data_IF_366333935718
#
_entry.id   IF_366333935718
#
_cell.length_a   1.000
_cell.length_b   1.000
_cell.length_c   1.000
_cell.angle_alpha   90.00
_cell.angle_beta   90.00
_cell.angle_gamma   90.00
#
_symmetry.space_group_name_H-M   'P 1'
#
loop_
_entity.id
_entity.type
_entity.pdbx_description
1 polymer ?
#
# COMPACT_ATOMS: atom_id res chain seq x y z
N UNK A 1 -19.53 -8.31 5.88
CA UNK A 1 -19.39 -9.10 7.17
C UNK A 1 -18.00 -8.13 7.56
N UNK A 2 -18.12 -7.21 8.25
CA UNK A 2 -17.32 -5.86 8.67
C UNK A 2 -16.13 -6.02 8.75
N UNK A 3 -15.62 -5.54 8.11
CA UNK A 3 -13.92 -5.34 8.47
C UNK A 3 -13.26 -5.03 10.32
N UNK A 4 -12.25 -5.82 10.16
CA UNK A 4 -11.96 -5.33 11.60
C UNK A 4 -10.96 -4.26 11.89
N UNK A 5 -10.93 -3.44 12.63
CA UNK A 5 -9.85 -2.23 12.67
C UNK A 5 -8.36 -2.02 12.22
N UNK A 6 -7.85 -3.47 11.81
CA UNK A 6 -6.39 -3.66 11.53
C UNK A 6 -6.57 -3.74 10.24
N UNK A 7 -7.54 -4.59 9.79
CA UNK A 7 -7.72 -4.61 7.74
C UNK A 7 -8.05 -2.74 7.13
N UNK A 8 -8.96 -1.91 7.92
CA UNK A 8 -8.92 -1.04 7.38
C UNK A 8 -7.88 0.18 7.69
N UNK A 9 -7.30 -0.34 9.15
CA UNK A 9 -6.08 -0.11 9.13
C UNK A 9 -4.87 -0.08 7.83
N UNK A 10 -5.01 -1.07 7.90
CA UNK A 10 -4.01 -1.96 6.69
C UNK A 10 -4.25 -1.27 4.92
N UNK A 11 -5.47 -1.35 4.98
CA UNK A 11 -6.10 -0.73 3.43
C UNK A 11 -5.44 0.88 3.40
N UNK A 12 -5.75 1.32 4.33
CA UNK A 12 -5.38 3.05 4.09
C UNK A 12 -4.19 3.05 3.98
N UNK A 13 -3.43 2.34 4.82
CA UNK A 13 -1.53 2.47 4.59
C UNK A 13 -1.34 2.23 3.47
N UNK A 14 -1.72 0.74 2.88
CA UNK A 14 -1.37 0.60 1.65
C UNK A 14 -1.94 1.10 0.11
N UNK A 15 -3.01 2.06 0.75
CA UNK A 15 -3.74 2.50 -0.55
C UNK A 15 -2.61 4.49 -0.19
N UNK A 16 -1.62 4.56 0.76
CA UNK A 16 -0.54 5.50 0.90
C UNK A 16 -1.56 6.40 1.51
N UNK A 17 -2.75 6.66 2.62
CA UNK A 17 -2.94 7.66 3.26
C UNK A 17 -2.16 6.86 4.94
N UNK A 18 -2.44 8.31 5.34
CA UNK A 18 -1.50 8.49 6.63
C UNK A 18 -2.79 7.83 7.61
N UNK A 19 -1.89 7.97 8.73
CA UNK A 19 -2.62 7.23 10.50
C UNK A 19 -3.86 8.17 10.37
N UNK A 20 -5.04 7.20 10.68
CA UNK A 20 -6.13 7.87 11.41
C UNK A 20 -6.50 8.14 12.98
N UNK A 21 -5.44 7.74 13.39
CA UNK A 21 -5.19 7.83 15.07
C UNK A 21 -6.45 7.52 15.79
N UNK A 22 -6.55 7.46 16.99
CA UNK A 22 -7.60 6.78 18.10
C UNK A 22 -9.04 7.56 17.92
N UNK A 23 -9.35 8.38 17.12
CA UNK A 23 -10.65 9.25 16.98
C UNK A 23 -10.89 9.98 16.22
N UNK A 24 -12.30 10.97 15.99
CA UNK A 24 -11.95 12.05 15.20
C UNK A 24 -11.61 13.44 16.29
N UNK A 25 -10.67 13.05 16.87
CA UNK A 25 -10.04 14.21 18.15
C UNK A 25 -9.41 15.16 17.26
N UNK A 26 -8.93 15.21 16.14
CA UNK A 26 -7.76 15.78 15.41
C UNK A 26 -8.92 16.57 14.34
N UNK A 27 -9.03 17.80 14.15
CA UNK A 27 -9.40 19.18 13.36
C UNK A 27 -8.31 19.38 12.52
N UNK A 28 -7.08 18.76 12.59
CA UNK A 28 -5.70 19.15 11.72
C UNK A 28 -5.62 17.72 10.92
N UNK A 29 -6.07 17.72 9.79
CA UNK A 29 -5.20 16.26 8.67
C UNK A 29 -6.16 16.36 7.62
N UNK A 30 -5.60 15.48 6.72
CA UNK A 30 -6.00 14.65 5.48
C UNK A 30 -7.51 14.58 5.62
N UNK A 31 -8.17 13.94 6.76
CA UNK A 31 -9.17 13.66 7.14
C UNK A 31 -10.28 14.86 6.08
N UNK A 32 -9.98 15.80 5.84
CA UNK A 32 -10.49 16.52 4.88
C UNK A 32 -10.54 16.17 3.15
N UNK A 33 -9.77 15.34 2.86
CA UNK A 33 -9.76 15.00 1.41
C UNK A 33 -10.68 14.03 0.99
N UNK A 34 -11.38 14.26 0.44
CA UNK A 34 -13.22 14.21 -0.01
C UNK A 34 -12.40 12.00 -0.44
N UNK A 35 -11.41 11.67 -0.82
CA UNK A 35 -10.99 10.74 -1.00
C UNK A 35 -11.23 9.59 0.31
N UNK A 36 -10.83 10.54 1.29
CA UNK A 36 -10.65 9.91 2.79
C UNK A 36 -12.16 9.40 3.10
N UNK A 37 -12.99 10.12 2.95
CA UNK A 37 -14.95 10.11 3.07
C UNK A 37 -15.18 8.61 2.48
N UNK A 38 -14.45 9.19 1.20
CA UNK A 38 -15.26 7.87 -0.20
C UNK A 38 -14.16 6.55 0.64
N UNK A 39 -13.31 6.70 0.91
CA UNK A 39 -12.72 5.27 1.50
C UNK A 39 -13.50 4.85 2.30
N UNK A 40 -13.82 5.76 3.63
CA UNK A 40 -14.01 4.89 5.31
C UNK A 40 -15.68 4.66 4.42
N UNK A 41 -16.26 5.41 3.97
CA UNK A 41 -17.61 4.65 3.23
C UNK A 41 -17.85 3.40 2.93
N UNK A 42 -16.61 3.36 1.72
CA UNK A 42 -16.47 2.33 1.25
C UNK A 42 -16.17 0.89 2.09
N UNK A 43 -15.20 0.97 2.80
CA UNK A 43 -14.97 -0.38 3.65
C UNK A 43 -16.25 -0.26 4.99
N UNK A 44 -17.14 0.44 4.72
CA UNK A 44 -18.21 0.19 5.75
C UNK A 44 -19.09 -0.68 5.02
N UNK A 45 -19.36 -0.39 3.36
CA UNK A 45 -20.45 -0.68 2.73
C UNK A 45 -20.30 -1.79 1.46
N UNK A 46 -18.68 -1.96 1.44
CA UNK A 46 -18.54 -2.99 0.40
C UNK A 46 -19.23 -4.40 0.75
N UNK A 47 -19.67 -5.12 -0.66
CA UNK A 47 -20.21 -6.36 -0.27
C UNK A 47 -19.26 -7.56 0.36
N UNK A 48 -20.09 -8.53 0.84
CA UNK A 48 -19.24 -9.71 1.14
C UNK A 48 -18.26 -10.15 -0.32
N UNK A 49 -18.53 -10.29 -1.31
CA UNK A 49 -17.37 -10.80 -2.39
C UNK A 49 -16.57 -9.54 -2.39
N UNK A 50 -16.83 -8.81 -2.90
CA UNK A 50 -15.45 -7.28 -2.52
C UNK A 50 -14.90 -7.05 -1.48
N UNK A 51 -15.37 -7.53 0.15
CA UNK A 51 -14.87 -7.78 1.07
C UNK A 51 -13.38 -9.28 1.12
N UNK A 52 -13.74 -9.95 0.25
CA UNK A 52 -13.23 -11.15 0.35
C UNK A 52 -12.08 -10.90 -0.81
N UNK A 53 -12.19 -10.16 -1.91
CA UNK A 53 -10.82 -9.73 -2.69
C UNK A 53 -10.32 -8.39 -2.08
N UNK A 54 -10.95 -7.75 -1.32
CA UNK A 54 -9.85 -6.86 -0.12
C UNK A 54 -8.86 -7.57 0.21
N UNK A 55 -9.41 -8.55 1.29
CA UNK A 55 -8.77 -9.57 1.73
C UNK A 55 -7.53 -10.39 1.32
N UNK A 56 -7.96 -10.75 -0.05
CA UNK A 56 -6.70 -11.32 -1.42
C UNK A 56 -5.53 -10.08 -1.36
N UNK A 57 -6.14 -9.18 -1.60
CA UNK A 57 -5.13 -8.05 -1.62
C UNK A 57 -3.96 -7.51 -0.16
N UNK A 58 -4.80 -7.80 0.68
CA UNK A 58 -3.92 -7.66 2.30
C UNK A 58 -3.15 -8.55 2.19
N UNK A 59 -3.43 -9.57 2.07
CA UNK A 59 -2.72 -11.13 2.03
C UNK A 59 -1.02 -10.56 1.18
N UNK A 60 -1.82 -10.24 -0.23
CA UNK A 60 -0.37 -10.38 -1.01
C UNK A 60 0.16 -9.15 -0.56
N UNK A 61 -0.26 -8.32 -0.71
CA UNK A 61 0.41 -7.01 -0.17
C UNK A 61 1.05 -7.13 1.02
N UNK A 62 0.97 -7.84 2.40
CA UNK A 62 1.58 -7.94 3.34
C UNK A 62 3.03 -8.84 2.83
N UNK A 63 2.97 -9.67 2.16
CA UNK A 63 3.91 -10.66 1.50
C UNK A 63 4.80 -10.05 1.04
N UNK A 64 4.46 -8.82 -0.02
CA UNK A 64 5.20 -8.34 -0.88
C UNK A 64 5.98 -7.54 -0.26
N UNK A 65 5.57 -6.50 0.81
CA UNK A 65 5.77 -5.50 1.65
C UNK A 65 7.31 -6.30 2.49
N UNK A 66 7.07 -7.36 2.91
CA UNK A 66 7.96 -8.32 4.07
C UNK A 66 8.77 -8.58 3.01
N UNK A 67 9.21 -9.05 1.75
CA UNK A 67 10.06 -9.55 0.94
C UNK A 67 11.23 -8.30 0.83
N UNK A 68 10.48 -7.23 0.88
CA UNK A 68 11.53 -5.64 1.16
C UNK A 68 12.57 -5.45 1.63
N UNK A 69 12.61 -6.20 2.86
CA UNK A 69 13.31 -5.94 4.08
C UNK A 69 14.37 -7.34 3.99
N UNK A 70 13.99 -8.19 3.86
CA UNK A 70 13.95 -10.01 4.00
C UNK A 70 15.53 -9.72 2.41
N UNK A 71 15.28 -8.83 1.63
CA UNK A 71 16.25 -8.99 0.37
C UNK A 71 17.44 -7.82 0.84
N UNK A 72 17.27 -7.27 2.16
CA UNK A 72 17.89 -6.25 2.35
C UNK A 72 19.66 -7.58 2.99
N UNK A 73 19.24 -8.30 3.53
CA UNK A 73 19.71 -9.40 3.96
C UNK A 73 21.42 -9.79 3.18
N UNK A 74 21.44 -9.52 2.07
CA UNK A 74 22.52 -9.81 1.12
C UNK A 74 22.52 -8.40 0.32
N UNK A 75 22.30 -6.96 1.14
CA UNK A 75 23.10 -6.48 0.27
C UNK A 75 24.74 -6.08 -0.07
N UNK A 76 25.43 -6.71 0.91
CA UNK A 76 27.05 -6.66 1.35
C UNK A 76 27.47 -7.75 0.29
N UNK A 77 27.07 -8.66 -0.67
CA UNK A 77 27.15 -9.96 -1.11
C UNK A 77 26.64 -9.87 -2.35
N UNK A 78 27.62 -9.64 -3.39
CA UNK A 78 27.64 -9.19 -4.46
C UNK A 78 27.60 -9.81 -5.17
N UNK A 79 28.90 -11.62 -5.31
CA UNK A 79 28.88 -12.37 -5.28
C UNK A 79 29.57 -13.54 -4.35
N UNK A 80 28.36 -14.87 -4.15
CA UNK A 80 28.64 -16.04 -3.77
C UNK A 80 28.61 -17.22 -4.33
N UNK A 81 30.16 -17.55 -4.78
CA UNK A 81 30.84 -18.44 -5.29
C UNK A 81 30.12 -18.43 -7.06
N UNK A 82 29.00 -19.46 -7.80
CA UNK A 82 28.73 -19.73 -8.83
C UNK A 82 27.87 -18.37 -8.72
N UNK A 83 27.32 -18.01 -7.87
CA UNK A 83 25.86 -17.41 -7.48
C UNK A 83 26.14 -16.14 -7.75
N UNK A 84 25.82 -15.07 -8.77
CA UNK A 84 25.70 -13.49 -8.65
C UNK A 84 24.02 -13.52 -8.44
N UNK A 85 23.76 -11.71 -8.02
CA UNK A 85 22.51 -11.62 -7.39
C UNK A 85 21.40 -10.58 -8.50
N UNK A 86 20.78 -10.66 -7.78
CA UNK A 86 20.46 -9.75 -8.89
C UNK A 86 20.39 -7.85 -8.34
N UNK A 87 21.03 -7.35 -8.74
CA UNK A 87 21.43 -5.80 -7.90
C UNK A 87 20.17 -4.91 -8.14
N UNK A 88 19.21 -5.22 -8.65
CA UNK A 88 17.92 -4.73 -9.22
C UNK A 88 16.96 -5.15 -8.16
N UNK A 89 17.18 -6.30 -7.31
CA UNK A 89 16.27 -6.85 -6.57
C UNK A 89 15.21 -5.80 -5.52
N UNK A 90 15.82 -5.03 -4.86
CA UNK A 90 14.85 -4.53 -4.36
C UNK A 90 14.18 -3.31 -5.16
N UNK A 91 14.77 -2.70 -6.17
CA UNK A 91 13.61 -1.91 -6.89
C UNK A 91 13.08 -2.66 -7.44
N UNK A 92 13.05 -3.44 -8.34
CA UNK A 92 11.96 -4.67 -8.66
C UNK A 92 10.82 -4.92 -7.98
N UNK A 93 11.22 -5.19 -6.48
CA UNK A 93 10.48 -5.84 -5.56
C UNK A 93 9.27 -4.43 -5.03
N UNK A 94 10.09 -3.05 -4.57
CA UNK A 94 9.25 -2.27 -4.21
C UNK A 94 8.62 -1.51 -5.42
N UNK A 95 9.06 -1.71 -6.74
CA UNK A 95 7.81 -1.34 -7.78
C UNK A 95 6.71 -2.33 -7.85
N UNK A 96 6.85 -3.68 -7.96
CA UNK A 96 5.59 -4.74 -7.79
C UNK A 96 5.12 -4.65 -6.65
N UNK A 97 5.34 -3.92 -5.51
CA UNK A 97 4.20 -3.66 -4.06
C UNK A 97 3.98 -2.26 -4.86
N UNK A 98 4.40 -1.36 -5.10
CA UNK A 98 4.01 0.09 -5.08
C UNK A 98 2.59 -0.53 -6.54
N UNK A 99 2.83 -1.20 -7.49
CA UNK A 99 2.03 -1.51 -8.54
C UNK A 99 0.33 -2.26 -7.94
N UNK A 100 0.86 -3.42 -7.08
CA UNK A 100 -0.35 -3.72 -6.19
C UNK A 100 -1.26 -2.87 -5.55
N UNK A 101 -0.29 -2.05 -4.74
CA UNK A 101 -0.99 -0.95 -4.00
C UNK A 101 -1.76 -0.33 -5.13
N UNK A 102 -1.32 0.57 -6.08
CA UNK A 102 -2.95 1.59 -7.41
C UNK A 102 -3.64 0.30 -7.64
N UNK A 103 -3.54 -0.98 -7.62
CA UNK A 103 -4.13 -1.82 -8.23
C UNK A 103 -5.81 -1.74 -6.94
N UNK A 104 -5.07 -1.95 -5.61
CA UNK A 104 -6.25 -1.70 -4.99
C UNK A 104 -6.49 -0.34 -4.49
N UNK A 105 -5.99 0.72 -5.24
CA UNK A 105 -6.65 1.94 -4.92
C UNK A 105 -7.54 2.07 -6.48
N UNK A 106 -7.43 1.55 -7.28
CA UNK A 106 -7.83 1.10 -8.58
C UNK A 106 -9.74 0.52 -7.83
N UNK A 107 -9.12 -0.63 -7.30
CA UNK A 107 -10.48 -1.64 -6.81
C UNK A 107 -11.42 -0.72 -5.71
N UNK A 108 -10.74 -0.39 -5.00
CA UNK A 108 -11.50 0.62 -4.23
C UNK A 108 -12.17 1.98 -4.70
N UNK A 109 -11.67 1.97 -5.91
CA UNK A 109 -12.29 3.56 -6.65
C UNK A 109 -11.60 4.80 -6.30
N UNK A 110 -10.20 4.85 -5.42
CA UNK A 110 -10.08 5.83 -4.40
C UNK A 110 -8.89 6.62 -5.13
N UNK A 111 -8.63 7.52 -5.39
CA UNK A 111 -7.05 7.99 -6.05
C UNK A 111 -5.82 7.54 -4.66
N UNK A 112 -4.97 7.47 -5.34
CA UNK A 112 -3.40 6.98 -4.52
C UNK A 112 -3.18 8.29 -3.47
N UNK A 113 -2.91 7.89 -1.72
CA UNK A 113 -2.87 9.28 -1.07
C UNK A 113 -1.62 9.66 -1.31
N UNK A 114 -0.94 10.42 -0.39
CA UNK A 114 0.08 10.86 -0.78
C UNK A 114 1.60 9.78 -0.47
N UNK A 115 1.49 8.68 0.23
CA UNK A 115 2.45 7.93 -0.36
C UNK A 115 2.74 7.20 -0.69
N UNK A 116 2.09 7.59 -2.12
CA UNK A 116 1.96 6.95 -3.43
C UNK A 116 2.16 7.78 -4.10
N UNK A 117 2.59 9.17 -4.15
CA UNK A 117 2.93 10.00 -5.21
C UNK A 117 4.31 9.34 -5.41
N UNK A 118 4.52 9.54 -7.47
CA UNK A 118 5.93 9.74 -7.59
C UNK A 118 6.33 11.01 -7.04
N UNK A 119 7.44 10.34 -6.41
CA UNK A 119 8.47 11.89 -6.29
C UNK A 119 9.17 12.06 -7.41
N UNK A 120 9.18 11.93 -8.58
CA UNK A 120 10.13 11.97 -9.65
C UNK A 120 9.14 13.30 -10.02
N UNK A 121 9.97 14.39 -10.25
CA UNK A 121 9.46 15.16 -11.07
C UNK A 121 9.84 15.39 -12.58
N UNK A 122 8.09 15.27 -12.85
CA UNK A 122 8.01 14.68 -14.37
C UNK A 122 7.78 16.19 -14.85
N UNK A 123 9.28 16.91 -16.01
CA UNK A 123 9.00 17.97 -16.26
C UNK A 123 8.66 17.95 -17.72
N UNK A 124 7.13 18.43 -17.44
CA UNK A 124 6.39 18.49 -19.08
C UNK A 124 7.32 20.30 -19.55
N UNK A 125 8.01 20.00 -20.95
CA UNK A 125 8.48 21.44 -21.39
C UNK A 125 7.86 20.97 -22.75
#
# INVERSE_FOLDING_TARGET
>A
MAFSDAEKTAVRRFCGYPAYGAGAAGFEGWRFYQAYGVLEYRLCNLSPAEEAVVRRYLGTLASLEVAIPNAAANLDTDQAAVWSRNANEIRDRTRLFDDWRRRLCSFLGVPPGAGLRDTGLTLVV
#
